data_IF_230655159640
#
_entry.id   IF_230655159640
#
_cell.length_a   1.000
_cell.length_b   1.000
_cell.length_c   1.000
_cell.angle_alpha   90.00
_cell.angle_beta   90.00
_cell.angle_gamma   90.00
#
_symmetry.space_group_name_H-M   'P 1'
#
loop_
_entity.id
_entity.type
_entity.pdbx_description
1 polymer ?
#
# COMPACT_ATOMS: atom_id res chain seq x y z
N UNK A 1 -23.87 42.23 -6.84
CA UNK A 1 -23.77 40.54 -7.29
C UNK A 1 -22.67 39.96 -7.79
N UNK A 2 -21.37 40.27 -7.59
CA UNK A 2 -20.14 39.84 -8.07
C UNK A 2 -19.95 39.09 -7.30
N UNK A 3 -19.35 37.80 -7.36
CA UNK A 3 -18.43 36.84 -6.73
C UNK A 3 -18.73 35.38 -6.34
N UNK A 4 -20.07 35.23 -6.84
CA UNK A 4 -20.64 33.44 -6.44
C UNK A 4 -19.93 32.77 -7.77
N UNK A 5 -19.89 32.98 -8.81
CA UNK A 5 -19.45 32.04 -9.79
C UNK A 5 -17.70 32.20 -10.26
N UNK A 6 -17.45 32.98 -9.53
CA UNK A 6 -15.64 32.77 -9.84
C UNK A 6 -15.49 31.91 -9.13
N UNK A 7 -14.92 31.12 -8.02
CA UNK A 7 -14.71 30.06 -7.48
C UNK A 7 -15.12 28.88 -8.44
N UNK A 8 -16.10 28.96 -8.83
CA UNK A 8 -16.60 27.59 -9.72
C UNK A 8 -16.09 27.69 -11.19
N UNK A 9 -15.96 28.80 -11.78
CA UNK A 9 -15.18 29.04 -13.06
C UNK A 9 -13.74 28.93 -12.69
N UNK A 10 -13.00 29.16 -11.54
CA UNK A 10 -11.34 28.87 -11.60
C UNK A 10 -11.55 27.54 -11.46
N UNK A 11 -12.28 26.35 -10.35
CA UNK A 11 -12.13 25.34 -10.35
C UNK A 11 -12.92 24.25 -11.94
N UNK A 12 -13.34 24.91 -12.53
CA UNK A 12 -14.35 24.26 -13.68
C UNK A 12 -13.04 23.67 -14.54
N UNK A 13 -12.17 23.82 -14.74
CA UNK A 13 -10.97 23.03 -15.41
C UNK A 13 -10.39 21.94 -14.91
N UNK A 14 -10.20 21.95 -13.74
CA UNK A 14 -10.31 20.81 -12.83
C UNK A 14 -11.14 20.00 -12.70
N UNK A 15 -12.20 20.39 -12.16
CA UNK A 15 -13.73 19.35 -12.26
C UNK A 15 -13.25 18.60 -13.48
N UNK A 16 -13.84 19.60 -14.74
CA UNK A 16 -14.05 18.56 -15.75
C UNK A 16 -12.87 17.51 -16.29
N UNK A 17 -11.64 17.84 -15.63
CA UNK A 17 -10.51 17.05 -16.00
C UNK A 17 -10.87 15.68 -14.95
N UNK A 18 -10.96 16.09 -13.55
CA UNK A 18 -11.13 15.05 -12.48
C UNK A 18 -12.85 14.10 -12.95
N UNK A 19 -13.23 14.46 -12.94
CA UNK A 19 -14.74 13.76 -13.82
C UNK A 19 -14.64 13.23 -15.10
N UNK A 20 -14.20 13.49 -16.04
CA UNK A 20 -13.75 12.57 -17.37
C UNK A 20 -12.50 11.60 -17.19
N UNK A 21 -11.40 11.72 -16.09
CA UNK A 21 -10.73 11.15 -15.68
C UNK A 21 -10.84 10.02 -14.79
N UNK A 22 -11.44 10.56 -13.65
CA UNK A 22 -11.46 9.54 -12.73
C UNK A 22 -12.86 9.00 -12.12
N UNK A 23 -13.38 10.01 -12.49
CA UNK A 23 -15.29 9.48 -12.19
C UNK A 23 -16.08 8.63 -13.53
N UNK A 24 -15.54 8.82 -14.71
CA UNK A 24 -16.25 8.46 -15.32
C UNK A 24 -16.18 6.95 -15.84
N UNK A 25 -14.62 6.63 -15.50
CA UNK A 25 -14.14 5.42 -15.33
C UNK A 25 -14.67 4.38 -14.95
N UNK A 26 -14.51 5.15 -13.17
CA UNK A 26 -14.85 4.65 -12.37
C UNK A 26 -16.29 4.14 -12.10
N UNK A 27 -17.24 5.03 -12.70
CA UNK A 27 -19.07 4.46 -12.82
C UNK A 27 -19.10 3.70 -14.03
N UNK A 28 -18.13 3.61 -15.23
CA UNK A 28 -17.86 2.41 -16.45
C UNK A 28 -17.57 1.23 -15.75
N UNK A 29 -17.12 0.97 -14.68
CA UNK A 29 -16.07 -0.31 -14.06
C UNK A 29 -17.37 -0.73 -13.22
N UNK A 30 -18.14 0.32 -12.64
CA UNK A 30 -19.46 -0.38 -11.67
C UNK A 30 -20.49 -0.71 -12.68
N UNK A 31 -20.63 -0.10 -13.89
CA UNK A 31 -21.57 -0.55 -14.76
C UNK A 31 -21.12 -1.98 -15.36
N UNK A 32 -19.65 -1.79 -15.66
CA UNK A 32 -19.08 -3.36 -16.13
C UNK A 32 -19.09 -4.53 -15.43
N UNK A 33 -19.45 -4.22 -14.03
CA UNK A 33 -19.43 -5.28 -12.95
C UNK A 33 -20.74 -5.73 -12.98
N UNK A 34 -21.59 -5.19 -13.17
CA UNK A 34 -23.13 -6.14 -13.94
C UNK A 34 -23.30 -6.73 -15.02
N UNK A 35 -22.56 -6.62 -15.69
CA UNK A 35 -22.28 -6.82 -17.07
C UNK A 35 -21.64 -8.74 -17.21
N UNK A 36 -21.72 -9.58 -18.04
CA UNK A 36 -21.02 -10.68 -18.87
C UNK A 36 -21.21 -10.65 -20.33
N UNK A 37 -19.84 -10.89 -20.32
CA UNK A 37 -19.64 -10.84 -22.12
C UNK A 37 -19.80 -12.40 -22.44
N UNK A 38 -21.11 -12.44 -23.48
CA UNK A 38 -21.63 -13.65 -24.07
C UNK A 38 -21.18 -13.58 -25.27
N UNK A 39 -20.47 -15.12 -26.02
CA UNK A 39 -20.04 -15.16 -27.12
C UNK A 39 -21.22 -16.07 -27.63
N UNK A 40 -21.71 -15.28 -28.37
CA UNK A 40 -22.84 -15.77 -29.95
C UNK A 40 -22.54 -16.68 -30.52
N UNK A 41 -22.82 -18.02 -30.93
CA UNK A 41 -22.92 -19.02 -31.83
C UNK A 41 -22.28 -20.31 -31.19
N UNK A 42 -21.81 -21.28 -31.78
CA UNK A 42 -21.03 -22.68 -31.19
C UNK A 42 -19.91 -22.16 -31.09
N UNK A 43 -18.77 -21.07 -31.84
CA UNK A 43 -17.74 -21.01 -31.49
C UNK A 43 -17.07 -19.23 -31.93
N UNK A 44 -18.38 -18.71 -31.33
CA UNK A 44 -18.10 -17.79 -30.88
C UNK A 44 -18.23 -16.69 -32.31
N UNK A 45 -18.34 -17.01 -33.29
CA UNK A 45 -18.03 -17.00 -34.59
C UNK A 45 -19.55 -15.58 -35.03
N UNK A 46 -20.80 -15.33 -34.15
CA UNK A 46 -21.35 -14.70 -34.37
C UNK A 46 -21.62 -13.29 -33.40
N UNK A 47 -20.12 -13.16 -33.22
CA UNK A 47 -20.09 -11.86 -32.14
C UNK A 47 -19.85 -12.00 -30.92
N UNK A 48 -19.79 -10.83 -29.89
CA UNK A 48 -19.95 -10.86 -28.98
C UNK A 48 -20.81 -10.21 -28.67
N UNK A 49 -21.59 -10.50 -27.24
CA UNK A 49 -22.74 -9.86 -26.63
C UNK A 49 -22.33 -9.23 -25.38
N UNK A 50 -23.11 -8.08 -24.77
CA UNK A 50 -22.93 -7.85 -23.64
C UNK A 50 -24.03 -7.97 -23.03
N UNK A 51 -24.46 -9.21 -21.87
CA UNK A 51 -25.51 -9.20 -20.88
C UNK A 51 -25.79 -8.57 -19.37
N UNK A 52 -26.63 -8.27 -19.23
CA UNK A 52 -26.93 -8.14 -18.00
C UNK A 52 -26.67 -8.82 -16.95
N UNK A 53 -25.68 -9.10 -16.06
CA UNK A 53 -25.24 -10.04 -15.39
C UNK A 53 -26.04 -10.17 -13.57
N UNK A 54 -26.86 -9.15 -13.53
CA UNK A 54 -26.75 -8.77 -11.93
C UNK A 54 -25.47 -9.00 -11.01
N UNK A 55 -26.00 -9.76 -9.87
CA UNK A 55 -24.48 -10.16 -8.79
C UNK A 55 -23.88 -11.44 -9.34
N UNK A 56 -23.83 -11.92 -10.35
CA UNK A 56 -22.96 -13.24 -10.69
C UNK A 56 -21.93 -13.15 -10.80
N UNK A 57 -20.97 -11.82 -11.66
CA UNK A 57 -19.90 -11.63 -11.26
C UNK A 57 -19.16 -11.77 -9.88
N UNK A 58 -20.02 -11.46 -8.89
CA UNK A 58 -19.37 -10.88 -7.68
C UNK A 58 -19.63 -12.11 -6.88
N UNK A 59 -20.28 -12.81 -7.19
CA UNK A 59 -20.98 -14.35 -6.34
C UNK A 59 -19.53 -15.02 -6.93
N UNK A 60 -19.41 -14.72 -8.32
CA UNK A 60 -18.21 -15.73 -9.28
C UNK A 60 -16.73 -15.57 -8.20
N UNK A 61 -16.73 -14.19 -8.32
CA UNK A 61 -15.19 -13.69 -7.76
C UNK A 61 -15.10 -14.11 -6.15
N UNK A 62 -16.35 -14.20 -5.22
CA UNK A 62 -16.27 -14.28 -3.71
C UNK A 62 -15.91 -15.65 -3.62
N UNK A 63 -16.57 -16.51 -4.47
CA UNK A 63 -16.46 -18.00 -4.51
C UNK A 63 -15.22 -18.59 -5.27
N UNK A 64 -14.52 -17.75 -6.30
CA UNK A 64 -13.21 -18.01 -6.68
C UNK A 64 -12.14 -18.37 -5.45
N UNK A 65 -11.58 -19.50 -5.22
CA UNK A 65 -10.59 -20.16 -4.05
C UNK A 65 -9.48 -19.18 -4.30
N UNK A 66 -8.77 -18.87 -6.01
CA UNK A 66 -7.72 -18.01 -5.87
C UNK A 66 -8.13 -16.73 -5.82
N UNK A 67 -8.95 -16.27 -5.74
CA UNK A 67 -9.45 -14.62 -5.64
C UNK A 67 -9.05 -14.69 -3.89
N UNK A 68 -10.33 -15.38 -2.97
CA UNK A 68 -10.48 -14.94 -1.71
C UNK A 68 -8.53 -15.50 -1.46
N UNK A 69 -8.16 -16.95 -2.11
CA UNK A 69 -6.58 -16.76 -1.05
C UNK A 69 -5.90 -15.14 -1.26
N UNK A 70 -5.82 -14.67 -2.85
CA UNK A 70 -4.94 -13.40 -2.64
C UNK A 70 -5.40 -12.39 -2.15
N UNK A 71 -6.30 -12.53 -1.30
CA UNK A 71 -7.07 -11.17 -0.71
C UNK A 71 -6.35 -11.77 1.05
N UNK A 72 -6.89 -12.94 1.31
CA UNK A 72 -6.02 -13.75 2.56
C UNK A 72 -4.80 -13.29 2.61
N UNK A 73 -3.38 -13.35 1.94
CA UNK A 73 -2.76 -13.24 1.41
C UNK A 73 -2.13 -11.69 1.38
N UNK A 74 -3.14 -10.71 0.84
CA UNK A 74 -2.71 -9.35 1.26
C UNK A 74 -3.14 -9.04 2.56
N UNK A 75 -3.99 -9.83 2.93
CA UNK A 75 -4.51 -8.97 5.08
C UNK A 75 -3.10 -9.50 5.44
N UNK A 76 -2.68 -10.66 5.34
CA UNK A 76 -1.62 -11.12 6.27
C UNK A 76 -0.11 -10.37 6.14
N UNK A 77 0.09 -10.22 4.38
CA UNK A 77 1.25 -8.99 3.93
C UNK A 77 0.93 -7.92 4.65
N UNK A 78 -0.56 -7.38 5.13
CA UNK A 78 -0.67 -5.73 5.32
C UNK A 78 -0.15 -5.69 6.57
N UNK A 79 -0.57 -6.45 7.41
CA UNK A 79 -0.29 -6.74 8.87
C UNK A 79 0.88 -6.98 9.49
N UNK A 80 1.66 -7.66 8.34
CA UNK A 80 2.65 -7.45 9.36
C UNK A 80 4.06 -6.88 8.40
N UNK A 81 3.48 -6.49 7.35
CA UNK A 81 4.33 -5.21 6.53
C UNK A 81 4.54 -3.92 7.28
N UNK A 82 3.23 -3.66 7.38
CA UNK A 82 2.78 -2.31 7.04
C UNK A 82 3.20 -1.59 8.97
N UNK A 83 3.06 -2.72 9.65
CA UNK A 83 3.50 -2.97 11.30
C UNK A 83 5.13 -2.37 11.07
N UNK A 84 5.62 -3.38 10.61
CA UNK A 84 7.22 -3.30 10.59
C UNK A 84 7.05 -2.20 9.96
N UNK A 85 7.18 -1.86 9.01
CA UNK A 85 7.46 0.12 8.42
C UNK A 85 6.90 0.59 9.22
N UNK A 86 5.67 0.52 9.74
CA UNK A 86 5.36 2.25 10.56
C UNK A 86 6.39 2.22 12.60
N UNK A 87 6.60 0.97 12.47
CA UNK A 87 7.39 1.10 13.48
C UNK A 87 9.13 1.12 13.29
N UNK A 88 9.90 0.98 12.46
CA UNK A 88 10.66 1.14 11.60
C UNK A 88 10.43 2.87 11.07
N UNK A 89 9.45 3.45 10.97
CA UNK A 89 9.55 5.17 10.27
C UNK A 89 9.42 5.82 12.07
N UNK A 90 8.70 4.81 12.75
CA UNK A 90 8.72 5.97 13.92
C UNK A 90 9.87 6.14 14.95
N UNK A 91 10.88 4.78 14.78
CA UNK A 91 11.86 4.55 15.79
C UNK A 91 12.59 5.70 14.74
N UNK A 92 13.14 5.40 13.69
CA UNK A 92 13.62 6.42 13.23
C UNK A 92 13.89 7.85 12.95
N UNK A 93 12.31 8.44 13.14
CA UNK A 93 11.78 9.53 13.55
C UNK A 93 11.76 9.97 14.60
N UNK A 94 11.79 9.21 15.69
CA UNK A 94 12.19 9.86 17.09
C UNK A 94 14.00 9.73 16.94
N UNK A 95 14.04 8.81 16.74
CA UNK A 95 15.66 8.96 17.06
C UNK A 95 16.92 10.21 16.21
N UNK A 96 15.46 10.57 14.96
CA UNK A 96 16.61 11.77 14.30
C UNK A 96 16.11 13.00 15.51
N UNK A 97 14.84 13.48 15.83
CA UNK A 97 14.35 14.12 16.08
C UNK A 97 14.95 14.03 17.94
N UNK A 98 16.17 13.35 18.46
CA UNK A 98 16.84 13.35 19.53
C UNK A 98 17.33 14.45 19.92
N UNK A 99 17.54 14.85 21.33
CA UNK A 99 18.62 15.83 21.26
C UNK A 99 20.19 15.85 20.61
N UNK A 100 20.17 14.03 20.74
CA UNK A 100 21.91 13.66 20.45
C UNK A 100 21.84 13.31 19.10
N UNK A 101 20.85 13.48 18.17
CA UNK A 101 20.68 13.18 17.06
C UNK A 101 22.12 14.26 16.47
N UNK A 102 23.27 13.49 15.69
CA UNK A 102 23.87 14.08 14.98
C UNK A 102 23.70 13.56 13.35
N UNK A 103 23.74 15.30 12.59
CA UNK A 103 23.74 15.02 11.09
C UNK A 103 22.19 14.88 10.83
N UNK A 104 20.78 15.26 11.70
CA UNK A 104 20.20 14.74 11.50
C UNK A 104 19.52 15.33 9.64
N UNK A 105 19.74 16.20 9.20
CA UNK A 105 19.47 16.29 7.60
C UNK A 105 19.94 15.44 6.79
N UNK A 106 21.36 14.68 7.11
CA UNK A 106 21.85 13.61 6.43
C UNK A 106 21.10 12.71 6.64
N UNK A 107 20.88 12.11 7.39
CA UNK A 107 20.36 11.01 7.62
C UNK A 107 18.66 10.83 7.03
N UNK A 108 17.73 11.95 7.35
CA UNK A 108 16.48 12.76 6.40
C UNK A 108 16.42 12.07 4.82
N UNK A 109 17.61 12.64 4.56
CA UNK A 109 17.66 12.72 2.78
C UNK A 109 18.14 11.20 2.33
N UNK A 110 19.09 10.53 3.22
CA UNK A 110 19.49 9.07 3.20
C UNK A 110 18.42 8.33 3.47
N UNK A 111 17.79 8.40 4.57
CA UNK A 111 16.36 7.26 4.67
C UNK A 111 15.26 7.43 3.85
N UNK A 112 14.98 8.98 2.61
CA UNK A 112 14.36 8.98 2.36
C UNK A 112 14.61 8.62 0.60
N UNK A 113 15.56 8.63 0.57
CA UNK A 113 16.33 8.11 -1.07
C UNK A 113 15.66 7.48 -1.41
N UNK A 114 15.11 5.87 -0.71
CA UNK A 114 14.90 4.66 -1.66
C UNK A 114 13.12 5.20 -2.02
N UNK A 115 12.37 6.08 -1.56
CA UNK A 115 11.60 6.46 -2.14
C UNK A 115 11.18 7.17 -3.40
N UNK A 116 12.33 7.96 -3.72
CA UNK A 116 12.78 8.89 -5.12
C UNK A 116 12.93 7.71 -6.08
N UNK A 117 13.54 6.50 -5.62
CA UNK A 117 13.61 5.38 -6.82
C UNK A 117 12.01 5.35 -7.22
N UNK A 118 11.96 4.82 -8.98
CA UNK A 118 10.65 4.23 -9.21
C UNK A 118 10.74 2.86 -8.93
N UNK A 119 9.39 2.40 -8.33
CA UNK A 119 9.72 1.08 -7.42
C UNK A 119 9.49 -0.29 -8.78
N UNK A 120 9.33 0.07 -9.78
CA UNK A 120 9.71 -0.91 -10.96
C UNK A 120 11.33 -1.17 -10.62
N UNK A 121 12.54 0.01 -10.92
CA UNK A 121 13.73 -0.34 -10.48
C UNK A 121 14.03 -0.50 -9.29
N UNK A 122 13.60 -0.29 -8.12
CA UNK A 122 13.76 -1.15 -7.10
C UNK A 122 13.52 -1.89 -6.84
N UNK A 123 12.62 -2.57 -7.43
CA UNK A 123 11.89 -4.42 -7.57
C UNK A 123 13.09 -5.53 -8.30
N UNK A 124 13.89 -4.67 -9.48
CA UNK A 124 14.64 -5.18 -10.70
C UNK A 124 15.80 -5.06 -9.18
N UNK A 125 16.17 -4.00 -8.58
CA UNK A 125 17.43 -4.08 -7.91
C UNK A 125 17.91 -4.90 -7.06
N UNK A 126 16.21 -5.31 -6.17
CA UNK A 126 16.13 -5.98 -5.31
C UNK A 126 16.15 -7.35 -5.90
N UNK A 127 15.69 -7.61 -6.86
CA UNK A 127 15.25 -9.42 -7.15
C UNK A 127 17.10 -9.75 -7.62
N UNK A 128 18.09 -8.68 -8.29
CA UNK A 128 19.43 -9.25 -8.37
C UNK A 128 19.94 -9.26 -6.81
N UNK A 129 19.59 -8.64 -6.40
CA UNK A 129 20.30 -8.95 -4.50
C UNK A 129 19.46 -10.09 -4.05
N UNK A 130 18.56 -10.78 -4.92
CA UNK A 130 17.66 -12.23 -4.02
C UNK A 130 18.18 -13.26 -5.04
N UNK A 131 19.18 -12.94 -6.14
CA UNK A 131 19.94 -14.12 -6.82
C UNK A 131 20.79 -15.00 -5.77
N UNK A 132 21.19 -16.13 -5.84
CA UNK A 132 22.45 -16.69 -4.95
C UNK A 132 23.67 -16.50 -6.25
N UNK A 133 24.67 -16.07 -5.88
CA UNK A 133 25.65 -16.18 -7.01
C UNK A 133 25.71 -14.43 -7.83
N UNK A 134 25.03 -14.12 -7.25
CA UNK A 134 24.76 -11.97 -7.85
C UNK A 134 25.02 -11.23 -6.05
N UNK A 135 24.26 -12.24 -5.61
CA UNK A 135 23.87 -11.15 -4.17
C UNK A 135 24.65 -11.36 -3.51
N UNK A 136 25.68 -10.22 -2.63
CA UNK A 136 26.42 -10.24 -1.42
C UNK A 136 25.78 -11.03 -0.31
N UNK A 137 24.69 -10.58 -0.59
CA UNK A 137 23.72 -10.62 0.50
C UNK A 137 23.03 -12.05 1.08
N UNK A 138 23.18 -12.98 0.00
CA UNK A 138 23.42 -14.11 0.09
C UNK A 138 24.08 -15.42 0.26
N UNK A 139 25.22 -14.51 -0.73
CA UNK A 139 26.87 -15.01 -0.31
C UNK A 139 27.13 -14.74 1.19
N UNK A 140 26.89 -14.03 2.03
CA UNK A 140 27.31 -13.71 3.11
C UNK A 140 26.41 -14.61 4.43
N UNK A 141 24.92 -14.71 3.83
CA UNK A 141 24.17 -15.64 4.59
C UNK A 141 24.85 -16.95 4.20
N UNK A 142 24.83 -17.62 3.37
CA UNK A 142 25.69 -19.12 2.98
C UNK A 142 27.02 -19.47 3.29
N UNK A 143 27.82 -17.81 3.51
CA UNK A 143 28.79 -18.23 4.55
C UNK A 143 29.21 -18.75 6.32
N UNK A 144 27.46 -18.69 6.21
CA UNK A 144 27.23 -18.45 7.60
C UNK A 144 26.44 -20.21 8.22
N UNK A 145 26.26 -20.72 6.82
CA UNK A 145 25.82 -21.74 6.82
C UNK A 145 24.15 -21.10 7.20
N UNK A 146 23.44 -19.79 6.73
CA UNK A 146 22.05 -19.88 6.30
C UNK A 146 21.64 -19.67 4.83
N UNK A 147 20.75 -20.94 4.10
CA UNK A 147 20.43 -20.70 3.39
C UNK A 147 19.05 -20.34 2.90
N UNK A 148 18.75 -19.20 2.11
CA UNK A 148 17.22 -18.52 2.14
C UNK A 148 17.48 -18.58 0.46
N UNK A 149 16.59 -19.05 0.21
CA UNK A 149 15.68 -19.05 -1.33
C UNK A 149 13.95 -17.57 -1.31
N UNK A 150 15.05 -16.45 -1.39
CA UNK A 150 14.18 -15.41 -1.07
C UNK A 150 13.05 -15.31 -2.32
N UNK A 151 13.11 -16.13 -3.43
CA UNK A 151 12.21 -16.07 -4.53
C UNK A 151 11.82 -17.21 -4.62
N UNK A 152 12.00 -18.36 -3.78
CA UNK A 152 11.03 -19.41 -3.33
C UNK A 152 9.35 -19.10 -2.92
N UNK A 153 8.68 -20.22 -2.96
CA UNK A 153 7.34 -20.24 -2.84
C UNK A 153 6.95 -19.52 -1.31
N UNK A 154 7.99 -19.89 -0.60
CA UNK A 154 7.36 -19.84 0.85
C UNK A 154 8.32 -18.14 1.35
N UNK A 155 9.38 -18.06 0.70
CA UNK A 155 10.13 -16.41 0.83
C UNK A 155 9.46 -15.17 -0.01
N UNK A 156 9.17 -15.18 -0.74
CA UNK A 156 8.41 -14.71 -2.35
C UNK A 156 7.52 -13.33 -1.77
N UNK A 157 7.06 -13.68 -1.04
CA UNK A 157 6.07 -12.59 0.08
C UNK A 157 6.28 -12.15 0.92
N UNK A 158 7.45 -12.11 1.55
CA UNK A 158 8.14 -11.53 3.07
C UNK A 158 9.35 -10.75 1.51
N UNK A 159 10.25 -11.17 0.44
CA UNK A 159 10.49 -10.38 -0.01
C UNK A 159 10.35 -9.18 -0.61
N UNK A 160 9.08 -9.27 -0.99
CA UNK A 160 7.77 -8.03 -1.70
C UNK A 160 8.09 -7.22 -0.30
N UNK A 161 7.80 -7.38 1.23
CA UNK A 161 7.35 -7.04 2.17
C UNK A 161 8.93 -5.90 2.34
N UNK A 162 9.94 -7.36 2.14
CA UNK A 162 11.07 -6.24 2.36
C UNK A 162 11.04 -4.74 1.23
N UNK A 163 11.13 -5.05 -0.32
CA UNK A 163 11.39 -3.71 -1.20
C UNK A 163 9.73 -2.57 -0.76
N UNK A 164 8.51 -2.89 -0.55
CA UNK A 164 7.79 -2.14 0.27
C UNK A 164 8.49 -1.34 1.24
N UNK A 165 9.08 -2.22 2.27
CA UNK A 165 9.57 -1.85 3.64
C UNK A 165 10.53 -0.61 3.80
N UNK A 166 11.31 -0.89 2.58
CA UNK A 166 12.89 -0.16 2.10
C UNK A 166 12.10 1.09 1.69
N UNK A 167 11.30 0.61 0.71
CA UNK A 167 11.08 2.15 -0.10
C UNK A 167 10.40 2.71 0.46
N UNK A 168 9.03 2.63 1.57
CA UNK A 168 8.12 3.58 2.16
C UNK A 168 9.02 4.04 3.43
N UNK A 169 9.91 3.08 4.33
CA UNK A 169 9.77 3.46 5.94
C UNK A 169 10.50 4.80 5.28
N UNK A 170 11.54 5.45 4.67
CA UNK A 170 11.53 7.45 5.03
C UNK A 170 10.60 7.75 4.73
N UNK A 171 9.55 7.70 3.71
CA UNK A 171 8.34 8.52 3.07
C UNK A 171 7.36 8.81 4.50
N UNK A 172 7.60 7.58 5.04
CA UNK A 172 6.68 7.26 6.49
C UNK A 172 7.47 8.43 7.99
N UNK A 173 8.41 8.16 7.69
CA UNK A 173 9.45 8.78 8.83
C UNK A 173 9.39 10.07 8.60
N UNK A 174 9.35 10.73 7.16
CA UNK A 174 9.49 12.30 7.36
C UNK A 174 7.78 12.94 7.44
N UNK A 175 6.66 12.26 7.22
CA UNK A 175 5.42 12.72 7.76
C UNK A 175 5.36 12.78 9.78
N UNK A 176 6.02 11.66 9.96
CA UNK A 176 6.20 11.78 11.24
C UNK A 176 6.69 12.78 11.92
N UNK A 177 8.23 13.15 11.33
CA UNK A 177 9.17 14.03 11.26
C UNK A 177 8.60 15.38 11.40
N UNK A 178 7.98 15.94 10.47
CA UNK A 178 7.12 16.96 10.84
C UNK A 178 6.13 16.97 11.27
N UNK A 179 5.53 15.94 11.99
CA UNK A 179 4.40 15.92 13.26
C UNK A 179 5.26 16.38 14.27
N UNK A 180 6.53 15.89 14.73
CA UNK A 180 7.32 15.59 15.91
C UNK A 180 7.74 17.53 16.28
N UNK A 181 7.96 17.70 14.81
CA UNK A 181 8.20 19.26 14.61
C UNK A 181 7.48 19.91 15.39
N UNK A 182 6.28 19.75 15.09
CA UNK A 182 4.82 20.80 15.52
C UNK A 182 4.77 20.54 16.89
N UNK A 183 5.17 19.67 17.54
CA UNK A 183 5.33 19.24 19.43
C UNK A 183 6.34 21.03 19.66
N UNK A 184 5.06 21.88 20.63
CA UNK A 184 5.56 22.85 21.18
C UNK A 184 7.03 22.59 22.07
N UNK A 185 7.93 23.36 22.51
CA UNK A 185 9.63 23.09 23.18
C UNK A 185 9.27 23.66 24.45
N UNK A 186 7.91 23.84 24.73
CA UNK A 186 7.67 24.00 26.48
C UNK A 186 7.42 22.94 27.17
N UNK A 187 6.90 21.53 26.06
CA UNK A 187 6.29 20.66 26.94
C UNK A 187 7.99 19.64 27.28
N UNK A 188 8.91 19.84 26.22
CA UNK A 188 10.17 18.97 26.61
C UNK A 188 10.75 19.89 27.50
N UNK A 189 10.98 20.78 27.96
CA UNK A 189 11.79 22.29 28.81
C UNK A 189 11.01 21.57 30.09
N UNK A 190 9.23 21.33 30.21
CA UNK A 190 9.03 21.29 31.32
C UNK A 190 9.27 19.64 31.99
N UNK A 191 9.15 18.35 30.52
CA UNK A 191 9.39 16.97 31.05
C UNK A 191 10.97 16.83 31.44
N UNK A 192 11.86 18.14 30.96
CA UNK A 192 13.52 18.02 31.14
C UNK A 192 13.57 18.61 32.57
N UNK A 193 12.83 19.47 33.10
CA UNK A 193 12.39 20.01 34.71
C UNK A 193 12.27 19.00 35.69
N UNK A 194 10.80 18.09 34.95
CA UNK A 194 10.82 16.61 35.47
C UNK A 194 11.71 15.45 35.70
N UNK A 195 12.71 15.81 35.17
CA UNK A 195 13.70 14.58 35.07
C UNK A 195 13.44 13.88 34.47
N UNK A 196 12.72 13.84 33.50
CA UNK A 196 12.25 13.07 32.56
C UNK A 196 13.43 11.98 31.68
N UNK A 197 13.55 10.87 31.51
CA UNK A 197 14.58 10.54 30.53
C UNK A 197 13.80 10.14 28.80
N UNK A 198 14.49 10.14 28.18
CA UNK A 198 14.22 10.53 26.89
C UNK A 198 13.36 9.44 26.15
N UNK A 199 13.29 8.14 26.45
CA UNK A 199 12.24 6.94 26.49
C UNK A 199 11.02 7.55 27.40
N UNK A 200 10.97 8.30 28.28
CA UNK A 200 9.40 8.71 28.85
C UNK A 200 9.46 9.62 28.06
N UNK A 201 10.20 10.30 27.89
CA UNK A 201 9.59 11.72 26.45
C UNK A 201 8.60 10.91 25.11
N UNK A 202 9.67 9.93 25.15
CA UNK A 202 8.81 9.53 23.74
C UNK A 202 7.79 8.95 23.74
N UNK A 203 7.59 8.25 24.80
CA UNK A 203 6.38 7.42 25.30
C UNK A 203 5.42 8.32 25.95
N UNK A 204 5.19 8.81 26.67
CA UNK A 204 4.32 10.11 27.25
C UNK A 204 3.54 11.17 26.57
N UNK A 205 4.89 11.62 26.08
CA UNK A 205 4.26 13.33 25.17
C UNK A 205 4.64 13.05 23.72
N UNK A 206 5.58 12.37 23.06
CA UNK A 206 5.64 12.20 21.43
C UNK A 206 4.53 11.37 21.04
N UNK A 207 4.73 9.93 20.78
CA UNK A 207 3.56 9.01 20.55
C UNK A 207 2.55 9.39 20.58
N UNK A 208 2.04 9.66 21.84
CA UNK A 208 0.63 10.63 22.33
C UNK A 208 0.15 11.77 20.88
N UNK A 209 1.04 12.53 20.87
CA UNK A 209 1.11 13.42 20.11
C UNK A 209 0.63 13.66 18.54
N UNK A 210 1.87 12.55 18.23
CA UNK A 210 2.01 12.14 17.07
C UNK A 210 1.18 10.97 16.29
N UNK A 211 0.15 10.54 16.96
CA UNK A 211 -0.83 9.55 16.83
C UNK A 211 -1.54 9.88 15.58
N UNK A 212 -2.19 11.56 15.04
CA UNK A 212 -2.77 11.94 13.61
C UNK A 212 -1.88 11.45 12.87
N UNK A 213 -0.85 11.90 12.85
CA UNK A 213 0.10 11.22 11.75
C UNK A 213 0.63 9.85 11.45
N UNK A 214 0.54 9.29 12.72
CA UNK A 214 0.68 7.69 12.79
C UNK A 214 -0.71 7.20 11.97
N UNK A 215 -1.66 7.69 12.80
CA UNK A 215 -3.05 6.74 12.01
C UNK A 215 -2.99 7.29 10.37
N UNK A 216 -2.93 8.75 9.54
CA UNK A 216 -2.52 9.29 8.23
C UNK A 216 -1.66 8.15 7.52
N UNK A 217 -0.58 7.69 8.22
CA UNK A 217 0.62 6.76 7.23
C UNK A 217 0.05 5.22 7.51
N UNK A 218 -0.34 4.62 8.65
CA UNK A 218 -1.03 3.79 8.46
C UNK A 218 -2.60 3.10 7.61
N UNK A 219 -3.25 4.60 7.34
CA UNK A 219 -4.10 4.41 6.40
C UNK A 219 -3.60 4.29 5.15
N UNK A 220 -2.70 5.24 4.58
CA UNK A 220 -2.18 5.17 3.25
C UNK A 220 -1.62 4.04 3.17
N UNK A 221 -1.13 3.33 4.32
CA UNK A 221 -0.33 1.71 3.54
C UNK A 221 -0.98 0.76 3.52
N UNK A 222 -2.28 0.69 4.21
CA UNK A 222 -3.28 -0.12 3.56
C UNK A 222 -3.91 -0.19 2.65
N UNK A 223 -4.00 0.84 2.17
CA UNK A 223 -4.47 1.41 0.94
C UNK A 223 -3.53 0.95 -0.07
N UNK A 224 -2.40 1.64 0.20
CA UNK A 224 -1.11 0.84 -0.88
C UNK A 224 -0.77 -0.68 -1.04
N UNK A 225 -0.76 -0.95 0.36
CA UNK A 225 -1.04 -2.80 0.10
C UNK A 225 -2.01 -3.07 -0.52
N UNK A 226 -3.39 -2.95 -0.71
CA UNK A 226 -4.40 -3.87 -0.99
C UNK A 226 -3.94 -3.03 -2.64
N UNK A 227 -3.34 -2.00 -3.02
CA UNK A 227 -3.44 -1.89 -4.26
C UNK A 227 -2.06 -2.01 -5.06
N UNK A 228 -1.26 -3.41 -4.37
CA UNK A 228 -0.02 -4.30 -4.32
C UNK A 228 -0.01 -4.46 -5.80
N UNK A 229 0.59 -4.30 -7.05
CA UNK A 229 0.66 -4.91 -8.29
C UNK A 229 2.22 -5.03 -9.14
N UNK A 230 3.16 -4.18 -8.48
CA UNK A 230 4.23 -3.84 -9.66
C UNK A 230 5.09 -4.86 -9.02
N UNK A 231 5.65 -4.91 -8.11
CA UNK A 231 6.40 -5.74 -7.31
C UNK A 231 6.17 -7.14 -7.96
N UNK A 232 5.40 -7.80 -7.33
CA UNK A 232 4.94 -8.90 -7.48
C UNK A 232 4.38 -9.58 -8.73
N UNK A 233 4.52 -8.36 -9.58
CA UNK A 233 4.35 -8.84 -11.57
C UNK A 233 5.47 -8.61 -11.89
N UNK A 234 6.54 -7.83 -11.66
CA UNK A 234 7.57 -8.09 -11.93
C UNK A 234 8.54 -9.52 -11.45
N UNK A 235 8.39 -9.88 -10.24
CA UNK A 235 8.87 -10.67 -9.65
C UNK A 235 8.47 -12.27 -9.93
N UNK A 236 6.96 -12.71 -10.51
CA UNK A 236 6.52 -13.10 -11.52
C UNK A 236 7.48 -14.06 -12.69
N UNK A 237 7.91 -13.43 -13.10
CA UNK A 237 8.76 -14.16 -14.56
C UNK A 237 10.65 -14.66 -13.80
N UNK A 238 10.45 -14.46 -11.77
CA UNK A 238 11.58 -15.25 -11.53
C UNK A 238 11.17 -16.05 -9.87
N UNK A 239 10.37 -16.20 -10.39
CA UNK A 239 9.41 -16.70 -8.71
C UNK A 239 7.88 -17.56 -9.43
N UNK A 240 8.40 -18.82 -9.10
CA UNK A 240 7.45 -20.05 -9.48
C UNK A 240 6.40 -19.83 -8.11
N UNK A 241 6.56 -19.39 -7.41
CA UNK A 241 5.60 -18.72 -6.20
C UNK A 241 4.64 -18.06 -6.47
N UNK A 242 4.72 -16.71 -7.47
CA UNK A 242 3.72 -15.81 -7.45
C UNK A 242 3.18 -16.27 -8.98
N UNK A 243 1.55 -16.65 -8.72
CA UNK A 243 0.81 -17.32 -9.90
C UNK A 243 0.00 -15.61 -10.46
N UNK A 244 -1.03 -15.76 -11.68
CA UNK A 244 -1.30 -14.58 -12.45
C UNK A 244 -2.20 -13.69 -11.62
N UNK A 245 -2.68 -14.90 -10.44
CA UNK A 245 -3.75 -14.21 -9.49
C UNK A 245 -3.14 -14.09 -8.10
N UNK A 246 -1.86 -13.90 -8.05
CA UNK A 246 -1.26 -13.72 -6.83
C UNK A 246 -1.59 -12.96 -5.65
N UNK A 247 -1.98 -11.60 -6.46
CA UNK A 247 -2.91 -10.53 -5.69
C UNK A 247 -3.91 -10.00 -5.96
N UNK A 248 -4.76 -9.62 -5.31
CA UNK A 248 -6.39 -9.44 -6.21
C UNK A 248 -6.07 -8.17 -7.27
N UNK A 249 -5.26 -7.55 -7.29
CA UNK A 249 -5.24 -6.66 -8.34
C UNK A 249 -4.78 -7.05 -9.43
N UNK A 250 -3.72 -8.70 -9.17
CA UNK A 250 -3.07 -9.37 -10.10
C UNK A 250 -4.27 -10.14 -10.98
N UNK A 251 -5.46 -10.37 -10.25
CA UNK A 251 -6.34 -11.48 -10.43
C UNK A 251 -7.38 -10.44 -11.36
N UNK A 252 -7.92 -9.50 -11.12
CA UNK A 252 -8.45 -8.35 -11.97
C UNK A 252 -7.84 -8.26 -12.81
N UNK A 253 -6.59 -7.91 -12.83
CA UNK A 253 -5.66 -7.39 -14.34
C UNK A 253 -5.76 -8.97 -15.21
N UNK A 254 -5.44 -10.12 -14.60
CA UNK A 254 -5.45 -11.20 -15.66
C UNK A 254 -6.74 -11.45 -15.86
N UNK A 255 -7.78 -11.21 -15.33
CA UNK A 255 -9.38 -11.61 -15.88
C UNK A 255 -9.44 -10.86 -17.13
N UNK A 256 -9.39 -9.36 -16.74
CA UNK A 256 -9.18 -7.68 -17.66
C UNK A 256 -8.75 -8.38 -19.05
N UNK A 257 -7.19 -9.03 -19.27
CA UNK A 257 -6.35 -8.80 -20.11
C UNK A 257 -5.64 -10.58 -20.41
N UNK A 258 -5.87 -11.08 -20.00
CA UNK A 258 -5.45 -12.57 -20.29
C UNK A 258 -6.68 -13.03 -20.60
N UNK A 259 -7.31 -13.41 -19.69
CA UNK A 259 -9.16 -14.20 -19.37
C UNK A 259 -10.04 -13.35 -20.61
N UNK A 260 -9.77 -12.28 -20.63
CA UNK A 260 -10.71 -11.09 -21.43
C UNK A 260 -12.29 -11.45 -21.09
N UNK A 261 -12.19 -11.33 -19.60
CA UNK A 261 -13.64 -11.22 -19.02
C UNK A 261 -13.63 -10.09 -17.95
N UNK A 262 -13.72 -8.80 -19.03
CA UNK A 262 -13.64 -7.45 -18.43
C UNK A 262 -14.91 -7.35 -17.41
N UNK A 263 -16.29 -8.25 -17.46
CA UNK A 263 -17.57 -7.94 -15.91
C UNK A 263 -16.88 -8.62 -15.22
N UNK A 264 -15.79 -9.81 -14.73
CA UNK A 264 -15.34 -10.15 -13.49
C UNK A 264 -14.09 -9.35 -13.25
N UNK A 265 -13.44 -9.02 -14.14
CA UNK A 265 -12.38 -8.30 -13.88
C UNK A 265 -12.88 -6.79 -13.22
N UNK A 266 -14.17 -5.69 -13.43
CA UNK A 266 -14.81 -5.12 -12.78
C UNK A 266 -15.38 -5.74 -11.35
N UNK A 267 -15.65 -6.54 -11.32
CA UNK A 267 -16.27 -6.98 -10.00
C UNK A 267 -15.19 -7.14 -9.36
N UNK A 268 -14.16 -7.92 -9.03
CA UNK A 268 -12.90 -7.50 -8.73
C UNK A 268 -12.55 -6.65 -7.83
N UNK A 269 -12.11 -5.54 -9.06
CA UNK A 269 -11.89 -4.03 -8.83
C UNK A 269 -12.51 -3.27 -8.09
N UNK A 270 -13.99 -3.38 -8.13
CA UNK A 270 -15.33 -3.48 -7.31
C UNK A 270 -15.17 -3.65 -5.60
N UNK A 271 -14.69 -4.78 -5.72
CA UNK A 271 -14.74 -5.96 -4.40
C UNK A 271 -13.30 -5.17 -3.35
N UNK A 272 -12.13 -5.06 -4.05
CA UNK A 272 -11.03 -4.45 -3.74
C UNK A 272 -11.37 -2.76 -3.36
N UNK A 273 -12.11 -2.14 -4.06
CA UNK A 273 -11.85 -0.66 -3.56
C UNK A 273 -12.99 -0.66 -2.07
N UNK A 274 -14.12 -1.42 -2.20
CA UNK A 274 -14.95 -1.57 -1.42
C UNK A 274 -14.13 -2.39 0.23
N UNK A 275 -13.33 -3.25 -0.15
CA UNK A 275 -12.33 -3.61 0.65
C UNK A 275 -11.13 -2.88 1.48
N UNK A 276 -10.66 -1.79 0.48
CA UNK A 276 -9.53 -1.05 1.01
C UNK A 276 -10.51 0.22 1.44
N UNK A 277 -11.79 0.63 1.62
CA UNK A 277 -12.49 1.89 2.04
C UNK A 277 -13.21 1.27 3.44
N UNK A 278 -13.37 0.30 3.69
CA UNK A 278 -14.14 -0.68 5.01
C UNK A 278 -12.85 -1.00 5.83
N UNK A 279 -11.83 -1.09 5.75
CA UNK A 279 -9.93 -1.39 6.13
C UNK A 279 -9.71 -0.04 6.65
N UNK A 280 -9.92 0.80 5.75
CA UNK A 280 -9.38 2.84 6.25
C UNK A 280 -10.73 2.97 7.22
N UNK A 281 -11.99 3.12 6.70
CA UNK A 281 -13.16 2.97 7.85
C UNK A 281 -12.75 2.33 8.78
N UNK A 282 -12.37 0.86 9.45
CA UNK A 282 -11.88 0.34 10.35
C UNK A 282 -11.10 1.06 11.50
N UNK A 283 -9.88 1.56 10.31
CA UNK A 283 -8.46 2.33 11.34
C UNK A 283 -9.15 3.47 11.86
N UNK A 284 -10.00 4.39 10.98
CA UNK A 284 -10.33 5.70 11.33
C UNK A 284 -11.25 5.23 12.65
N UNK A 285 -11.91 4.86 12.67
CA UNK A 285 -13.13 4.20 13.82
C UNK A 285 -12.63 3.99 15.37
N UNK A 286 -11.99 3.09 15.11
CA UNK A 286 -10.38 2.54 16.23
C UNK A 286 -9.81 3.32 17.10
N UNK A 287 -8.86 4.93 15.97
CA UNK A 287 -7.92 5.87 16.35
C UNK A 287 -9.33 6.32 16.93
N UNK A 288 -10.83 6.92 16.55
CA UNK A 288 -11.71 8.07 17.07
C UNK A 288 -11.85 7.31 18.94
N UNK A 289 -12.16 5.95 18.40
CA UNK A 289 -12.55 5.45 20.01
C UNK A 289 -11.55 5.37 20.96
N UNK A 290 -10.12 5.20 20.66
CA UNK A 290 -8.83 5.17 21.20
C UNK A 290 -8.88 6.90 22.11
N UNK A 291 -9.21 7.83 21.26
CA UNK A 291 -9.27 9.08 21.96
C UNK A 291 -10.25 9.68 22.47
N UNK A 292 -11.33 9.19 22.31
CA UNK A 292 -12.27 9.22 23.35
C UNK A 292 -12.58 8.54 24.84
N UNK A 293 -11.28 7.70 25.18
CA UNK A 293 -11.19 7.18 25.88
C UNK A 293 -10.24 7.61 27.00
N UNK A 294 -9.88 9.18 26.64
CA UNK A 294 -8.65 9.59 27.60
C UNK A 294 -9.90 11.19 27.67
#
# INVERSE_FOLDING_TARGET
MKGKSAPWLLLAPFLVLFIGTMIVPIIMAIGYSFTRVQRLGLLGEAGVDSVFAGLDNYIAALTNANFIASIGRMVLFGVVQVTVMIVAATILALLLESASAKWPAFFRSTYFLPYGIPGVIATILWSFLYIPGLSPIVDVLGAVGITVDFLGPNMVLWSIANIVTWTYTGYNMLIIVAQLKAIPGELYEAAKIDGASSFRVARSIQIPLIRPALMLTIIFSIIGTLQLFAEPRLLQTMSAGITSEYTPNMSAYAFAFQYNDIGMAAAQAVIIAVAAFLFSALALGISNWMEKRR
#
